data_IF_366130101695
#
_entry.id   IF_366130101695
#
_cell.length_a   1.000
_cell.length_b   1.000
_cell.length_c   1.000
_cell.angle_alpha   90.00
_cell.angle_beta   90.00
_cell.angle_gamma   90.00
#
_symmetry.space_group_name_H-M   'P 1'
#
loop_
_entity.id
_entity.type
_entity.pdbx_description
1 polymer ?
#
# COMPACT_ATOMS: atom_id res chain seq x y z
N UNK A 1 12.76 -12.33 -3.39
CA UNK A 1 14.22 -11.18 -3.83
C UNK A 1 14.41 -10.59 -2.81
N UNK A 2 14.21 -10.39 -1.66
CA UNK A 2 15.28 -9.67 -0.52
C UNK A 2 16.22 -10.45 0.11
N UNK A 3 16.10 -12.10 -0.27
CA UNK A 3 17.49 -12.62 0.18
C UNK A 3 18.48 -12.39 -1.18
N UNK A 4 18.28 -12.89 -1.51
CA UNK A 4 19.21 -12.29 -3.31
C UNK A 4 19.59 -10.88 -2.88
N UNK A 5 19.04 -10.16 -3.32
CA UNK A 5 19.08 -8.80 -3.30
C UNK A 5 19.86 -7.81 -2.23
N UNK A 6 19.90 -8.45 -1.19
CA UNK A 6 20.30 -7.82 0.16
C UNK A 6 21.14 -8.74 1.17
N UNK A 7 21.20 -9.88 0.77
CA UNK A 7 21.57 -11.10 1.71
C UNK A 7 22.33 -12.24 1.14
N UNK A 8 22.89 -11.99 0.00
CA UNK A 8 23.24 -12.78 -1.16
C UNK A 8 22.75 -14.32 -0.82
N UNK A 9 21.36 -14.56 -0.46
CA UNK A 9 20.79 -15.83 -0.49
C UNK A 9 20.92 -16.42 1.21
N UNK A 10 21.07 -15.68 1.93
CA UNK A 10 21.82 -16.52 3.33
C UNK A 10 20.38 -16.26 4.25
N UNK A 11 19.28 -15.82 3.95
CA UNK A 11 18.20 -15.69 4.29
C UNK A 11 17.12 -17.12 4.24
N UNK A 12 17.04 -17.99 5.23
CA UNK A 12 16.27 -19.15 4.96
C UNK A 12 14.76 -19.02 5.34
N UNK A 13 13.76 -19.28 4.78
CA UNK A 13 12.04 -19.38 5.52
C UNK A 13 11.86 -20.83 5.96
N UNK A 14 11.47 -20.25 7.45
CA UNK A 14 11.06 -20.80 8.15
C UNK A 14 9.76 -20.84 8.54
N UNK A 15 9.44 -20.03 7.62
CA UNK A 15 7.09 -20.43 8.01
C UNK A 15 6.84 -21.00 6.67
N UNK A 16 5.57 -21.86 6.96
CA UNK A 16 4.57 -21.62 5.79
C UNK A 16 4.64 -20.75 4.93
N UNK A 17 3.76 -21.13 4.09
CA UNK A 17 3.47 -20.03 3.09
C UNK A 17 1.55 -20.03 2.93
N UNK A 18 1.36 -18.80 3.48
CA UNK A 18 0.27 -18.30 3.74
C UNK A 18 -1.22 -18.62 2.83
N UNK A 19 -2.26 -17.93 2.42
CA UNK A 19 -3.38 -18.00 1.49
C UNK A 19 -2.52 -17.19 0.67
N UNK A 20 -2.80 -17.59 -1.05
CA UNK A 20 -3.14 -16.74 -1.68
C UNK A 20 -4.35 -15.88 -2.27
N UNK A 21 -4.30 -14.87 -1.73
CA UNK A 21 -5.76 -14.11 -2.33
C UNK A 21 -5.65 -12.88 -3.62
N UNK A 22 -4.64 -12.57 -4.45
CA UNK A 22 -4.77 -12.10 -5.70
C UNK A 22 -4.19 -13.17 -6.87
N UNK A 23 -4.44 -12.93 -7.73
CA UNK A 23 -5.10 -13.52 -9.52
C UNK A 23 -3.68 -12.86 -10.18
N UNK A 24 -2.92 -14.02 -10.96
CA UNK A 24 -1.89 -13.41 -11.95
C UNK A 24 -2.63 -12.60 -13.51
N UNK A 25 -2.40 -11.99 -14.39
CA UNK A 25 -3.51 -12.19 -15.56
C UNK A 25 -3.55 -13.57 -16.29
N UNK A 26 -3.22 -14.55 -16.17
CA UNK A 26 -3.05 -15.78 -16.22
C UNK A 26 -4.40 -16.31 -15.66
N UNK A 27 -5.08 -15.57 -14.55
CA UNK A 27 -5.91 -16.39 -13.24
C UNK A 27 -5.24 -17.26 -12.89
N UNK A 28 -3.88 -17.28 -12.86
CA UNK A 28 -3.00 -18.24 -11.36
C UNK A 28 -3.08 -17.40 -9.91
N UNK A 29 -3.33 -18.30 -8.84
CA UNK A 29 -3.38 -17.18 -7.82
C UNK A 29 -2.07 -16.97 -7.20
N UNK A 30 -1.40 -15.55 -6.69
CA UNK A 30 -0.48 -15.19 -6.13
C UNK A 30 -0.60 -14.51 -5.10
N UNK A 31 0.51 -14.30 -3.77
CA UNK A 31 0.48 -13.80 -2.61
C UNK A 31 1.24 -12.02 -3.01
N UNK A 32 1.98 -12.00 -4.44
CA UNK A 32 2.65 -10.80 -4.38
C UNK A 32 2.26 -10.53 -6.18
N UNK A 33 2.05 -9.17 -6.00
CA UNK A 33 1.62 -8.43 -7.46
C UNK A 33 2.16 -7.29 -8.06
N UNK A 34 2.55 -6.90 -8.87
CA UNK A 34 2.98 -5.52 -9.13
C UNK A 34 1.75 -4.80 -9.84
N UNK A 35 0.90 -4.04 -9.31
CA UNK A 35 0.24 -3.30 -9.89
C UNK A 35 0.59 -1.89 -10.63
N UNK A 36 1.04 -2.05 -11.72
CA UNK A 36 1.47 -0.84 -12.63
C UNK A 36 0.62 0.29 -12.83
N UNK A 37 0.91 1.42 -12.64
CA UNK A 37 -0.19 2.89 -12.54
C UNK A 37 0.39 3.32 -12.93
N UNK A 38 0.05 4.45 -14.44
CA UNK A 38 0.53 5.53 -14.54
C UNK A 38 -0.45 7.11 -13.88
N UNK A 39 -0.20 7.50 -13.24
CA UNK A 39 -0.95 8.47 -12.25
C UNK A 39 -0.29 9.94 -12.66
N UNK A 40 -0.69 10.99 -12.71
CA UNK A 40 -0.16 12.47 -12.39
C UNK A 40 0.13 12.05 -11.06
N UNK A 41 1.38 12.67 -10.86
CA UNK A 41 1.40 13.29 -9.34
C UNK A 41 1.00 14.54 -9.16
N UNK A 42 0.02 15.07 -8.08
CA UNK A 42 -0.17 16.33 -8.32
C UNK A 42 0.86 16.82 -6.81
N UNK A 43 1.56 17.77 -7.31
CA UNK A 43 2.57 18.31 -6.06
C UNK A 43 2.13 19.84 -5.76
N UNK A 44 1.62 19.17 -4.30
CA UNK A 44 0.59 20.37 -3.88
C UNK A 44 1.79 21.06 -2.75
N UNK A 45 2.17 22.03 -3.82
CA UNK A 45 2.66 23.26 -2.85
C UNK A 45 2.47 23.44 -2.20
N UNK A 46 2.27 23.44 -0.98
CA UNK A 46 1.84 23.92 0.36
C UNK A 46 3.03 25.21 1.12
N UNK A 47 2.34 26.22 0.98
CA UNK A 47 3.11 27.32 1.62
C UNK A 47 2.73 27.49 2.76
N UNK A 48 3.55 26.64 4.07
CA UNK A 48 3.47 26.98 5.02
C UNK A 48 4.61 27.41 5.62
N UNK A 49 4.04 28.50 6.84
CA UNK A 49 5.48 29.68 7.36
C UNK A 49 6.48 28.45 8.01
N UNK A 50 6.50 27.08 8.66
CA UNK A 50 7.02 26.50 8.83
C UNK A 50 7.30 24.89 8.25
N UNK A 51 8.99 25.32 7.32
CA UNK A 51 8.67 23.23 7.13
C UNK A 51 8.66 23.11 5.39
N UNK A 52 9.47 23.37 4.44
CA UNK A 52 9.31 23.01 3.02
C UNK A 52 9.49 21.65 3.17
N UNK A 53 7.90 20.71 3.21
CA UNK A 53 8.12 19.85 2.91
C UNK A 53 7.35 19.34 1.48
N UNK A 54 8.52 18.98 0.27
CA UNK A 54 7.85 18.68 -0.98
C UNK A 54 6.54 17.29 -0.95
N UNK A 55 5.84 17.76 0.03
CA UNK A 55 4.67 16.09 -0.03
C UNK A 55 3.99 16.09 -0.99
N UNK A 56 4.67 15.01 -2.25
CA UNK A 56 3.51 14.73 -3.28
C UNK A 56 2.90 13.85 -3.18
N UNK A 57 1.70 13.79 -3.37
CA UNK A 57 0.33 12.87 -3.48
C UNK A 57 0.09 12.37 -5.10
N UNK A 58 -0.26 11.12 -5.13
CA UNK A 58 -0.62 10.69 -6.39
C UNK A 58 -2.30 9.91 -6.01
N UNK A 59 -3.49 10.63 -6.32
CA UNK A 59 -4.18 10.41 -6.24
C UNK A 59 -4.93 9.47 -6.77
N UNK A 60 -4.40 9.22 -8.11
CA UNK A 60 -5.16 7.71 -9.03
C UNK A 60 -4.08 6.95 -8.09
N UNK A 61 -2.89 6.05 -7.70
CA UNK A 61 -2.48 5.38 -6.76
C UNK A 61 -3.19 5.21 -5.51
N UNK A 62 -3.36 6.08 -4.89
CA UNK A 62 -3.86 6.68 -3.26
C UNK A 62 -5.65 5.91 -3.74
N UNK A 63 -6.19 6.10 -4.57
CA UNK A 63 -7.33 5.43 -5.21
C UNK A 63 -7.36 3.93 -5.32
N UNK A 64 -6.37 3.65 -5.93
CA UNK A 64 -6.11 2.27 -6.49
C UNK A 64 -5.97 1.62 -4.96
N UNK A 65 -5.12 1.76 -4.10
CA UNK A 65 -4.56 1.22 -3.21
C UNK A 65 -5.71 1.03 -2.31
N UNK A 66 -6.68 1.83 -1.81
CA UNK A 66 -7.57 1.75 -0.96
C UNK A 66 -8.43 0.16 -1.77
N UNK A 67 -8.76 1.06 -3.27
CA UNK A 67 -10.02 -0.25 -3.90
C UNK A 67 -9.21 -1.54 -3.61
N UNK A 68 -7.88 -1.75 -3.52
CA UNK A 68 -7.22 -3.47 -3.37
C UNK A 68 -7.33 -3.59 -2.14
N UNK A 69 -7.42 -2.88 -1.10
CA UNK A 69 -8.00 -2.85 0.16
C UNK A 69 -9.24 -3.68 0.37
N UNK A 70 -10.08 -3.05 -0.51
CA UNK A 70 -11.33 -2.87 -0.34
C UNK A 70 -12.06 -4.59 -0.90
N UNK A 71 -10.87 -4.61 -2.20
CA UNK A 71 -11.10 -6.07 -2.62
C UNK A 71 -11.09 -7.18 -1.73
N UNK A 72 -9.72 -7.06 -1.29
CA UNK A 72 -9.34 -8.01 -0.02
C UNK A 72 -9.95 -8.53 1.02
N UNK A 73 -10.87 -7.64 1.64
CA UNK A 73 -11.99 -7.10 3.04
C UNK A 73 -13.37 -8.23 2.00
N UNK A 74 -13.76 -7.49 0.88
CA UNK A 74 -14.97 -8.11 0.20
C UNK A 74 -14.78 -8.90 -0.53
N UNK A 75 -14.56 -9.36 -1.32
CA UNK A 75 -14.43 -10.73 -1.67
C UNK A 75 -13.01 -11.75 -1.50
N UNK A 76 -12.09 -11.65 -0.51
CA UNK A 76 -11.16 -12.65 -0.08
C UNK A 76 -11.49 -12.87 1.54
N UNK A 77 -12.16 -12.20 1.85
CA UNK A 77 -12.39 -12.33 3.41
C UNK A 77 -11.95 -11.96 4.27
N UNK A 78 -10.37 -10.84 4.17
CA UNK A 78 -9.34 -10.28 4.64
C UNK A 78 -10.15 -9.94 5.48
N UNK A 79 -10.02 -9.78 7.55
CA UNK A 79 -10.31 -9.06 8.25
C UNK A 79 -9.34 -7.65 7.81
N UNK A 80 -10.19 -6.05 8.10
CA UNK A 80 -9.18 -5.25 8.06
C UNK A 80 -7.97 -4.73 8.38
N UNK A 81 -8.34 -5.01 10.05
CA UNK A 81 -7.26 -5.04 10.81
C UNK A 81 -5.55 -5.97 10.04
N UNK A 82 -5.69 -7.11 9.50
CA UNK A 82 -4.88 -7.64 9.04
C UNK A 82 -3.81 -6.60 7.80
N UNK A 83 -4.59 -5.73 7.23
CA UNK A 83 -4.19 -4.78 6.03
C UNK A 83 -3.56 -3.50 6.58
N UNK A 84 -2.36 -3.41 5.81
CA UNK A 84 -1.56 -2.32 5.83
C UNK A 84 -1.39 -1.63 4.51
N UNK A 85 -1.67 -0.01 4.56
CA UNK A 85 -1.49 0.67 3.13
C UNK A 85 0.03 1.31 3.92
N UNK A 86 0.75 1.01 2.68
CA UNK A 86 2.43 1.67 3.32
C UNK A 86 2.99 2.66 2.27
N UNK A 87 3.26 3.95 2.49
CA UNK A 87 3.98 4.85 1.78
C UNK A 87 4.97 5.48 1.93
N UNK A 88 6.04 5.93 1.21
CA UNK A 88 6.74 6.78 1.77
C UNK A 88 6.90 8.40 1.83
N UNK A 89 5.40 9.19 1.74
CA UNK A 89 5.11 10.08 1.79
C UNK A 89 3.78 10.69 2.31
N UNK A 90 3.98 11.41 3.71
CA UNK A 90 2.93 11.69 4.81
C UNK A 90 1.64 12.44 3.80
N UNK A 91 2.09 12.75 3.11
CA UNK A 91 0.44 13.76 2.11
C UNK A 91 -0.15 12.41 1.51
N UNK A 92 0.63 11.48 1.21
CA UNK A 92 -0.13 10.57 0.84
C UNK A 92 -0.31 9.53 1.65
N UNK A 93 -0.19 9.51 2.34
CA UNK A 93 -0.76 8.81 4.60
C UNK A 93 -2.14 9.42 4.02
N UNK A 94 -2.02 10.98 4.12
CA UNK A 94 -3.41 11.52 4.35
C UNK A 94 -4.43 12.02 3.61
N UNK A 95 -3.82 11.55 2.24
CA UNK A 95 -5.14 10.90 1.13
C UNK A 95 -5.66 10.06 1.08
N UNK A 96 -4.79 8.74 1.30
CA UNK A 96 -5.48 7.46 1.24
C UNK A 96 -6.46 7.52 2.60
N UNK A 97 -6.20 8.24 3.66
CA UNK A 97 -7.19 7.98 4.89
C UNK A 97 -8.38 8.98 4.18
N UNK A 98 -8.25 10.25 4.07
CA UNK A 98 -10.00 10.94 3.54
C UNK A 98 -10.24 9.77 2.27
N UNK A 99 -9.76 8.82 1.86
CA UNK A 99 -10.35 7.86 0.76
C UNK A 99 -10.99 6.99 1.81
N UNK A 100 -10.39 6.06 2.64
CA UNK A 100 -10.68 5.19 3.15
C UNK A 100 -12.02 5.57 4.08
N UNK A 101 -12.03 6.52 4.99
CA UNK A 101 -13.12 7.22 5.44
C UNK A 101 -14.24 7.53 4.34
N UNK A 102 -14.21 8.16 3.50
CA UNK A 102 -15.34 8.41 2.37
C UNK A 102 -15.97 6.63 1.87
N UNK A 103 -15.50 6.07 1.87
CA UNK A 103 -15.12 4.58 1.70
C UNK A 103 -16.25 3.66 2.80
N UNK A 104 -15.49 4.14 3.65
CA UNK A 104 -16.41 3.88 5.23
C UNK A 104 -15.70 2.36 5.53
N UNK A 105 -13.82 2.32 5.04
CA UNK A 105 -13.45 1.37 5.36
C UNK A 105 -12.65 1.45 7.02
N UNK A 106 -13.36 0.81 7.91
CA UNK A 106 -12.87 1.26 9.32
C UNK A 106 -11.40 0.39 9.50
N UNK A 107 -10.87 0.19 10.26
CA UNK A 107 -9.55 -0.57 11.25
C UNK A 107 -8.88 -0.68 9.89
N UNK A 108 -8.52 -0.24 8.75
CA UNK A 108 -7.09 -0.44 7.78
C UNK A 108 -6.23 -0.07 8.47
N UNK A 109 -5.30 -0.03 8.54
CA UNK A 109 -3.73 0.42 9.15
C UNK A 109 -2.98 1.20 7.77
N UNK A 110 -2.81 2.69 7.88
CA UNK A 110 -2.19 3.37 7.00
C UNK A 110 -0.95 4.45 7.76
N UNK A 111 0.24 3.83 7.19
CA UNK A 111 1.41 4.82 7.82
C UNK A 111 2.61 4.95 7.34
N UNK A 112 3.53 5.69 7.26
CA UNK A 112 4.53 5.92 6.26
C UNK A 112 5.13 4.53 6.60
N UNK A 113 6.56 3.96 5.34
CA UNK A 113 7.38 3.18 5.30
C UNK A 113 8.12 3.00 6.87
N UNK A 114 9.12 4.67 7.22
CA UNK A 114 9.99 4.78 8.38
C UNK A 114 8.76 4.74 9.84
N UNK A 115 7.94 4.77 9.96
CA UNK A 115 6.74 4.39 11.12
C UNK A 115 6.72 2.97 11.03
N UNK A 116 6.65 2.14 9.63
CA UNK A 116 6.62 1.03 10.10
C UNK A 116 7.18 -0.06 10.24
N UNK A 117 8.52 0.42 10.66
CA UNK A 117 10.35 -0.58 11.07
C UNK A 117 9.84 -0.33 12.24
#
# INVERSE_FOLDING_TARGET
FPSKEFYEDKLKTGAERGPCYLLKENGKPTAILFGHMQGKEDSLVVSTKEGNENSVANIEEAKQAVRVANLLIKQAGVEPEHIAILTPYNAQVSEIKKIIEKKRLANVSVCTIMKSQ
#
